data_IF_231470827273
#
_entry.id   IF_231470827273
#
_cell.length_a   1.000
_cell.length_b   1.000
_cell.length_c   1.000
_cell.angle_alpha   90.00
_cell.angle_beta   90.00
_cell.angle_gamma   90.00
#
_symmetry.space_group_name_H-M   'P 1'
#
loop_
_entity.id
_entity.type
_entity.pdbx_description
1 polymer ?
#
# COMPACT_ATOMS: atom_id res chain seq x y z
N UNK A 1 26.42 22.40 -58.76
CA UNK A 1 27.76 23.26 -58.31
C UNK A 1 26.83 24.51 -57.63
N UNK A 2 27.12 24.55 -55.72
CA UNK A 2 26.10 25.21 -54.77
C UNK A 2 25.45 24.28 -54.16
N UNK A 3 26.30 24.25 -52.33
CA UNK A 3 26.20 25.04 -51.31
C UNK A 3 24.78 25.35 -50.80
N UNK A 4 24.48 24.74 -49.53
CA UNK A 4 25.64 24.49 -48.05
C UNK A 4 24.53 23.82 -47.06
N UNK A 5 24.88 23.03 -46.42
CA UNK A 5 24.74 22.80 -44.77
C UNK A 5 23.30 23.07 -44.15
N UNK A 6 22.83 21.93 -43.96
CA UNK A 6 22.98 21.05 -43.17
C UNK A 6 23.80 21.61 -41.76
N UNK A 7 23.19 21.94 -40.46
CA UNK A 7 23.67 22.14 -39.32
C UNK A 7 22.27 22.58 -38.19
N UNK A 8 21.15 21.80 -37.76
CA UNK A 8 20.27 21.96 -37.15
C UNK A 8 20.66 21.99 -35.60
N UNK A 9 20.83 23.08 -34.72
CA UNK A 9 21.37 23.42 -33.59
C UNK A 9 21.52 22.42 -32.34
N UNK A 10 22.10 22.26 -31.54
CA UNK A 10 22.68 21.22 -31.02
C UNK A 10 22.73 22.22 -29.39
N UNK A 11 21.59 23.18 -28.78
CA UNK A 11 22.36 24.21 -27.76
C UNK A 11 21.98 22.79 -26.48
N UNK A 12 23.21 22.58 -25.81
CA UNK A 12 22.67 22.34 -24.23
C UNK A 12 23.05 23.21 -23.38
N UNK A 13 22.20 23.76 -22.69
CA UNK A 13 22.28 24.66 -21.65
C UNK A 13 22.22 23.60 -20.31
N UNK A 14 23.40 23.47 -19.87
CA UNK A 14 23.46 22.87 -18.46
C UNK A 14 23.70 23.97 -17.46
N UNK A 15 23.04 24.85 -16.79
CA UNK A 15 23.46 25.60 -15.61
C UNK A 15 23.70 24.97 -14.44
N UNK A 16 24.46 25.66 -14.03
CA UNK A 16 25.20 24.81 -12.56
C UNK A 16 24.24 25.34 -11.42
N UNK A 17 23.67 24.76 -10.65
CA UNK A 17 23.22 25.11 -9.23
C UNK A 17 23.86 24.47 -8.34
N UNK A 18 24.98 25.36 -7.83
CA UNK A 18 25.59 25.28 -6.56
C UNK A 18 24.97 25.48 -5.20
N UNK A 19 24.46 24.90 -4.65
CA UNK A 19 23.90 25.15 -2.90
C UNK A 19 25.14 24.70 -2.24
N UNK A 20 25.83 25.60 -1.59
CA UNK A 20 26.73 25.18 -0.53
C UNK A 20 26.10 25.37 0.60
N UNK A 21 25.95 24.78 1.81
CA UNK A 21 26.46 24.69 3.59
C UNK A 21 25.46 25.52 4.15
N UNK A 22 24.69 25.02 5.05
CA UNK A 22 25.64 25.23 6.30
C UNK A 22 25.20 23.81 7.35
N UNK A 23 25.90 23.64 8.09
CA UNK A 23 25.60 22.77 9.51
C UNK A 23 25.10 23.76 10.61
N UNK A 24 24.48 22.92 11.61
CA UNK A 24 24.72 22.85 12.75
C UNK A 24 23.22 22.80 14.04
N UNK A 25 23.32 21.95 14.70
CA UNK A 25 22.63 21.85 15.66
C UNK A 25 21.45 20.60 16.00
N UNK A 26 21.85 19.32 16.66
CA UNK A 26 21.52 19.00 17.47
C UNK A 26 20.30 19.58 18.60
N UNK A 27 18.80 18.96 18.65
CA UNK A 27 18.66 19.25 20.42
C UNK A 27 17.56 17.93 20.15
N UNK A 28 18.09 16.63 21.19
CA UNK A 28 17.31 15.90 21.29
C UNK A 28 15.45 16.25 22.15
N UNK A 29 15.05 15.61 21.50
CA UNK A 29 13.36 15.96 22.22
C UNK A 29 12.57 14.12 22.28
N UNK A 30 13.64 13.63 23.16
CA UNK A 30 13.22 12.66 24.06
C UNK A 30 11.84 12.67 24.95
N UNK A 31 11.04 12.11 24.21
CA UNK A 31 9.86 12.28 25.27
C UNK A 31 9.31 10.73 25.54
N UNK A 32 10.11 10.43 26.15
CA UNK A 32 9.01 9.07 27.28
C UNK A 32 8.05 8.81 27.74
N UNK A 33 7.19 8.35 27.06
CA UNK A 33 5.80 8.79 27.33
C UNK A 33 5.76 7.49 28.32
N UNK A 34 5.92 7.26 29.61
CA UNK A 34 5.59 6.16 30.56
C UNK A 34 4.20 5.39 30.53
N UNK A 35 4.26 4.41 29.93
CA UNK A 35 3.33 3.28 29.85
C UNK A 35 2.93 3.06 31.19
N UNK A 36 1.75 3.32 31.42
CA UNK A 36 1.20 2.65 33.19
C UNK A 36 0.90 1.19 32.88
N UNK A 37 1.40 0.39 33.20
CA UNK A 37 1.53 -1.03 33.77
C UNK A 37 0.60 -1.53 34.17
N UNK A 38 -0.71 -1.45 33.57
CA UNK A 38 -1.98 -2.19 34.78
C UNK A 38 -2.11 -3.46 34.61
N UNK A 39 -0.68 -3.97 35.76
CA UNK A 39 -1.30 -6.01 36.17
C UNK A 39 -3.01 -5.96 36.54
N UNK A 40 -3.80 -6.45 35.76
CA UNK A 40 -4.84 -7.34 36.37
C UNK A 40 -4.71 -9.01 36.51
N UNK A 41 -4.57 -9.37 37.65
CA UNK A 41 -4.26 -10.78 37.71
C UNK A 41 -5.59 -11.35 37.87
N UNK A 42 -6.02 -12.56 36.88
CA UNK A 42 -7.38 -12.65 37.22
C UNK A 42 -7.42 -14.09 38.24
N UNK A 43 -7.87 -13.71 39.74
CA UNK A 43 -8.21 -14.68 40.45
C UNK A 43 -9.13 -15.59 39.77
N UNK A 44 -8.57 -17.10 40.61
CA UNK A 44 -9.65 -18.30 40.32
C UNK A 44 -10.83 -18.53 40.19
N UNK A 45 -11.75 -18.21 39.09
CA UNK A 45 -12.69 -19.29 39.43
C UNK A 45 -12.87 -20.10 38.16
N UNK A 46 -13.10 -21.32 38.85
CA UNK A 46 -12.70 -22.48 38.41
C UNK A 46 -14.58 -23.23 37.57
N UNK A 47 -14.18 -23.43 36.55
CA UNK A 47 -15.50 -23.46 35.55
C UNK A 47 -15.48 -24.61 35.55
N UNK A 48 -16.32 -25.73 36.39
CA UNK A 48 -16.68 -26.80 36.21
C UNK A 48 -18.02 -27.09 35.63
N UNK A 49 -17.58 -27.51 33.82
CA UNK A 49 -18.22 -28.05 33.12
C UNK A 49 -18.54 -29.43 32.79
N UNK A 50 -19.73 -29.73 33.67
CA UNK A 50 -20.36 -31.20 33.11
C UNK A 50 -21.16 -30.69 32.01
N UNK A 51 -19.68 -31.72 30.61
CA UNK A 51 -20.41 -31.21 29.73
C UNK A 51 -20.13 -33.35 28.96
N UNK A 52 -21.77 -33.78 29.46
CA UNK A 52 -22.29 -34.89 29.00
C UNK A 52 -22.35 -34.78 27.54
N UNK A 53 -21.76 -35.61 26.15
CA UNK A 53 -22.51 -36.09 25.51
C UNK A 53 -22.20 -35.11 24.16
N UNK A 54 -21.75 -35.35 23.30
CA UNK A 54 -21.53 -36.10 21.79
C UNK A 54 -22.70 -34.83 20.92
N UNK A 55 -22.63 -33.77 21.09
CA UNK A 55 -23.46 -33.03 19.92
C UNK A 55 -22.38 -32.78 18.75
N UNK A 56 -22.38 -33.25 17.35
CA UNK A 56 -21.56 -33.08 16.47
C UNK A 56 -21.57 -31.55 16.01
N UNK A 57 -20.45 -30.78 16.55
CA UNK A 57 -20.42 -29.13 16.36
C UNK A 57 -20.22 -29.58 14.75
N UNK A 58 -21.27 -28.97 14.22
CA UNK A 58 -21.08 -28.88 12.71
C UNK A 58 -20.56 -27.92 12.28
N UNK A 59 -19.35 -28.04 11.81
CA UNK A 59 -18.01 -26.87 11.55
C UNK A 59 -18.74 -26.31 10.40
N UNK A 60 -19.51 -25.17 10.11
CA UNK A 60 -20.08 -24.52 9.15
C UNK A 60 -19.14 -23.86 8.96
N UNK A 61 -18.40 -24.30 7.63
CA UNK A 61 -17.27 -23.42 6.86
C UNK A 61 -17.73 -22.05 6.21
N UNK A 62 -17.55 -21.14 7.22
CA UNK A 62 -17.79 -19.45 6.86
C UNK A 62 -16.87 -19.54 5.23
N UNK A 63 -17.28 -20.03 4.61
CA UNK A 63 -16.72 -19.21 3.07
C UNK A 63 -17.12 -17.69 2.98
N UNK A 64 -16.08 -17.48 3.37
CA UNK A 64 -16.62 -15.58 3.57
C UNK A 64 -16.27 -14.83 2.45
N UNK A 65 -17.19 -15.09 1.62
CA UNK A 65 -17.68 -14.20 -0.05
C UNK A 65 -16.70 -13.12 0.68
N UNK A 66 -15.20 -13.13 0.68
CA UNK A 66 -14.83 -11.51 0.78
C UNK A 66 -15.22 -10.71 -0.46
N UNK A 67 -16.15 -9.78 -0.36
CA UNK A 67 -16.34 -8.49 -1.39
C UNK A 67 -14.78 -7.83 -1.60
N UNK A 68 -13.76 -8.05 -2.52
CA UNK A 68 -13.02 -7.70 -2.41
C UNK A 68 -12.92 -6.36 -3.09
N UNK A 69 -12.64 -5.09 -2.32
CA UNK A 69 -12.40 -4.02 -2.56
C UNK A 69 -11.52 -3.86 -3.56
N UNK A 70 -11.26 -2.32 -4.58
CA UNK A 70 -10.18 -1.97 -5.13
C UNK A 70 -9.05 -1.93 -4.50
N UNK A 71 -7.79 -2.40 -4.84
CA UNK A 71 -6.96 -1.73 -3.79
C UNK A 71 -6.05 -0.50 -4.60
N UNK A 72 -6.57 0.76 -3.81
CA UNK A 72 -6.00 2.58 -4.01
C UNK A 72 -4.55 2.63 -3.90
N UNK A 73 -4.25 2.56 -4.96
CA UNK A 73 -2.93 3.38 -5.18
C UNK A 73 -2.25 4.66 -5.80
N UNK A 74 -1.74 5.14 -5.44
CA UNK A 74 -0.96 6.32 -6.12
C UNK A 74 -0.78 6.48 -7.43
N UNK A 75 0.53 5.29 -7.68
CA UNK A 75 0.98 4.75 -8.99
C UNK A 75 0.04 3.43 -9.24
N UNK A 76 -0.12 3.01 -10.50
CA UNK A 76 -0.61 1.98 -11.04
C UNK A 76 -0.39 1.42 -12.53
N UNK A 77 0.14 0.45 -11.98
CA UNK A 77 0.71 -0.55 -13.51
C UNK A 77 0.37 -1.84 -13.69
N UNK A 78 -0.18 -2.46 -14.91
CA UNK A 78 -0.79 -3.93 -15.10
C UNK A 78 0.75 -4.70 -14.32
N UNK A 79 0.28 -5.43 -14.21
CA UNK A 79 0.77 -6.56 -13.55
C UNK A 79 1.05 -8.24 -13.93
N UNK A 80 -0.24 -8.17 -15.54
CA UNK A 80 -0.18 -9.48 -16.19
C UNK A 80 -0.71 -8.62 -17.55
N UNK A 81 -0.25 -9.90 -18.14
CA UNK A 81 -1.02 -9.84 -19.66
C UNK A 81 -2.31 -9.38 -19.89
N UNK A 82 -3.63 -10.09 -18.83
CA UNK A 82 -4.93 -9.81 -18.97
C UNK A 82 -5.07 -8.34 -18.51
N UNK A 83 -4.24 -7.66 -17.55
CA UNK A 83 -4.49 -6.42 -16.84
C UNK A 83 -4.46 -5.30 -18.07
N UNK A 84 -5.57 -4.53 -17.87
CA UNK A 84 -5.76 -3.17 -18.54
C UNK A 84 -6.37 -1.83 -18.34
N UNK A 85 -5.73 -1.18 -18.25
CA UNK A 85 -5.81 0.41 -18.15
C UNK A 85 -7.17 1.27 -18.19
N UNK A 86 -8.13 1.50 -17.54
CA UNK A 86 -8.82 2.15 -18.07
C UNK A 86 -9.27 3.77 -17.07
N UNK A 87 -10.26 4.12 -17.82
CA UNK A 87 -10.40 5.30 -17.45
C UNK A 87 -11.90 5.20 -17.07
N UNK A 88 -12.56 5.53 -15.75
CA UNK A 88 -13.99 5.59 -14.93
C UNK A 88 -14.14 6.27 -14.05
N UNK A 89 -15.03 7.79 -14.52
CA UNK A 89 -15.68 8.35 -13.61
C UNK A 89 -14.38 9.80 -13.04
N UNK A 90 -13.34 10.06 -13.80
CA UNK A 90 -12.01 10.69 -14.17
C UNK A 90 -10.61 10.27 -13.40
N UNK A 91 -10.90 8.58 -13.14
CA UNK A 91 -9.98 8.41 -12.49
C UNK A 91 -9.00 6.69 -13.02
N UNK A 92 -8.06 6.88 -13.22
CA UNK A 92 -7.21 5.86 -13.77
C UNK A 92 -7.58 4.71 -12.72
N UNK A 93 -8.29 2.89 -13.51
CA UNK A 93 -7.96 1.38 -12.79
C UNK A 93 -7.47 0.63 -13.93
N UNK A 94 -7.31 -0.47 -13.17
CA UNK A 94 -6.29 -1.43 -13.60
C UNK A 94 -7.69 -2.53 -13.26
N UNK A 95 -7.98 -3.01 -14.28
CA UNK A 95 -9.44 -4.58 -14.66
C UNK A 95 -8.53 -5.16 -14.88
N UNK A 96 -8.52 -7.22 -14.04
CA UNK A 96 -8.37 -8.08 -14.84
C UNK A 96 -9.12 -9.09 -14.57
N UNK A 97 -9.80 -9.83 -15.62
CA UNK A 97 -10.83 -10.96 -15.88
C UNK A 97 -10.11 -12.08 -15.29
N UNK A 98 -8.90 -12.26 -15.09
CA UNK A 98 -8.41 -13.81 -14.41
C UNK A 98 -7.97 -13.44 -12.94
N UNK A 99 -7.80 -12.38 -12.20
CA UNK A 99 -6.97 -12.29 -10.63
C UNK A 99 -7.66 -10.88 -10.06
N UNK A 100 -8.66 -11.50 -9.29
CA UNK A 100 -9.36 -10.12 -8.39
C UNK A 100 -7.79 -9.42 -8.00
N UNK A 101 -6.95 -9.63 -7.67
CA UNK A 101 -6.27 -8.82 -6.44
C UNK A 101 -5.37 -8.28 -7.71
N UNK A 102 -5.37 -8.10 -9.06
CA UNK A 102 -4.93 -6.92 -9.54
C UNK A 102 -5.72 -5.46 -10.11
N UNK A 103 -7.37 -5.95 -9.59
CA UNK A 103 -7.99 -4.86 -9.70
C UNK A 103 -7.45 -3.70 -8.71
N UNK A 104 -6.96 -2.39 -9.34
CA UNK A 104 -6.54 -1.05 -8.51
C UNK A 104 -7.04 0.09 -8.91
N UNK A 105 -7.10 0.87 -8.11
CA UNK A 105 -7.25 2.10 -8.56
C UNK A 105 -6.32 3.28 -8.63
N UNK A 106 -6.57 4.17 -9.01
CA UNK A 106 -5.50 5.46 -9.09
C UNK A 106 -6.40 6.57 -8.05
N UNK A 107 -4.96 6.92 -7.09
CA UNK A 107 -5.42 7.96 -5.82
C UNK A 107 -6.18 7.85 -4.79
#
# INVERSE_FOLDING_TARGET
MSAILSSCCRSLAATSVARSATAASSILRSTTLSFPTQAQSPSHAAWTLSATSAALRLQHQHHANQVRSYQVRASIKPRCEHCYMVMRKGRRYILCKKVARHKQRQG
#
